data_IF_971154517457
#
_entry.id   IF_971154517457
#
_cell.length_a   1.000
_cell.length_b   1.000
_cell.length_c   1.000
_cell.angle_alpha   90.00
_cell.angle_beta   90.00
_cell.angle_gamma   90.00
#
_symmetry.space_group_name_H-M   'P 1'
#
loop_
_entity.id
_entity.type
_entity.pdbx_description
1 polymer ?
#
# COMPACT_ATOMS: atom_id res chain seq x y z
N UNK A 1 35.61 53.09 -65.50
CA UNK A 1 35.99 53.10 -63.84
C UNK A 1 34.31 52.30 -63.18
N UNK A 2 33.98 51.32 -62.21
CA UNK A 2 32.99 50.96 -61.45
C UNK A 2 32.88 49.51 -61.23
N UNK A 3 33.62 48.82 -61.32
CA UNK A 3 33.35 47.20 -60.80
C UNK A 3 33.03 46.81 -59.31
N UNK A 4 31.98 47.39 -59.12
CA UNK A 4 31.05 47.56 -57.85
C UNK A 4 29.99 46.72 -57.64
N UNK A 5 28.83 46.44 -58.82
CA UNK A 5 27.81 46.18 -58.35
C UNK A 5 27.40 44.72 -58.46
N UNK A 6 28.68 43.98 -58.65
CA UNK A 6 28.19 43.00 -58.91
C UNK A 6 28.13 41.63 -57.45
N UNK A 7 28.58 42.64 -56.00
CA UNK A 7 28.98 41.85 -55.33
C UNK A 7 27.48 41.94 -54.02
N UNK A 8 27.10 43.32 -54.51
CA UNK A 8 25.75 43.71 -53.26
C UNK A 8 24.61 42.93 -53.35
N UNK A 9 24.32 42.44 -54.73
CA UNK A 9 22.95 41.19 -54.51
C UNK A 9 23.72 39.52 -53.59
N UNK A 10 25.31 39.45 -54.06
CA UNK A 10 25.42 38.22 -53.19
C UNK A 10 25.73 38.36 -51.94
N UNK A 11 25.91 39.43 -51.36
CA UNK A 11 26.02 39.98 -49.95
C UNK A 11 25.04 39.91 -48.88
N UNK A 12 23.72 40.71 -50.01
CA UNK A 12 21.92 40.68 -49.21
C UNK A 12 21.33 39.40 -49.24
N UNK A 13 21.82 38.08 -50.27
CA UNK A 13 21.89 36.83 -50.40
C UNK A 13 22.40 35.79 -49.15
N UNK A 14 23.10 36.16 -48.99
CA UNK A 14 24.35 35.48 -47.83
C UNK A 14 23.63 35.88 -46.39
N UNK A 15 22.98 37.49 -46.23
CA UNK A 15 23.13 37.96 -45.07
C UNK A 15 21.45 37.62 -44.41
N UNK A 16 20.56 37.22 -46.13
CA UNK A 16 19.34 36.48 -45.73
C UNK A 16 18.98 35.13 -45.44
N UNK A 17 19.71 34.00 -46.31
CA UNK A 17 20.06 32.71 -45.63
C UNK A 17 20.53 32.45 -44.67
N UNK A 18 21.52 33.69 -43.76
CA UNK A 18 22.55 33.56 -42.34
C UNK A 18 21.07 33.99 -41.84
N UNK A 19 20.07 34.51 -41.73
CA UNK A 19 19.13 34.86 -40.74
C UNK A 19 18.15 33.78 -40.72
N UNK A 20 18.21 32.69 -41.64
CA UNK A 20 16.97 31.50 -41.76
C UNK A 20 17.51 30.15 -41.31
N UNK A 21 18.62 30.28 -40.66
CA UNK A 21 19.10 29.52 -40.15
C UNK A 21 20.04 29.20 -38.59
N UNK A 22 18.90 29.77 -37.81
CA UNK A 22 18.99 29.65 -36.51
C UNK A 22 17.56 29.22 -36.01
N UNK A 23 17.29 27.61 -35.82
CA UNK A 23 16.26 27.87 -35.06
C UNK A 23 16.61 27.69 -33.64
N UNK A 24 15.91 28.86 -33.35
CA UNK A 24 16.02 29.74 -31.50
C UNK A 24 15.26 28.33 -31.15
N UNK A 25 15.58 27.52 -30.68
CA UNK A 25 15.20 25.92 -29.68
C UNK A 25 14.38 27.04 -28.62
N UNK A 26 13.41 27.55 -28.99
CA UNK A 26 12.35 27.50 -27.51
C UNK A 26 12.90 26.61 -26.54
N UNK A 27 13.89 26.16 -25.63
CA UNK A 27 13.37 25.36 -24.61
C UNK A 27 11.87 26.13 -23.90
N UNK A 28 10.72 25.34 -24.73
CA UNK A 28 9.30 25.38 -23.43
C UNK A 28 9.63 24.85 -22.15
N UNK A 29 10.63 25.73 -21.20
CA UNK A 29 9.97 25.40 -19.87
C UNK A 29 8.33 24.95 -19.89
N UNK A 30 8.20 23.93 -19.22
CA UNK A 30 6.91 23.09 -18.76
C UNK A 30 6.77 24.22 -17.84
N UNK A 31 5.43 24.72 -18.06
CA UNK A 31 5.23 25.53 -16.23
C UNK A 31 4.99 24.64 -15.62
N UNK A 32 6.55 25.08 -14.45
CA UNK A 32 6.32 24.51 -13.42
C UNK A 32 4.92 25.08 -12.16
N UNK A 33 3.90 24.88 -12.99
CA UNK A 33 2.52 24.92 -12.09
C UNK A 33 2.70 23.96 -10.74
N UNK A 34 3.36 24.31 -9.79
CA UNK A 34 3.13 24.47 -8.51
C UNK A 34 2.63 25.31 -8.12
N UNK A 35 0.87 25.37 -8.44
CA UNK A 35 -0.06 25.96 -8.06
C UNK A 35 -0.66 25.82 -6.96
N UNK A 36 0.40 27.16 -6.26
CA UNK A 36 0.10 27.45 -4.76
C UNK A 36 -1.01 26.84 -4.08
N UNK A 37 -2.15 27.53 -4.84
CA UNK A 37 -3.90 27.52 -4.76
C UNK A 37 -4.35 25.75 -5.31
N UNK A 38 -3.47 25.18 -5.76
CA UNK A 38 -4.06 23.29 -5.64
C UNK A 38 -3.15 22.68 -4.34
N UNK A 39 -2.17 23.56 -3.77
CA UNK A 39 -1.76 22.41 -2.82
C UNK A 39 -2.59 23.14 -1.12
N UNK A 40 -3.06 24.13 -1.54
CA UNK A 40 -4.28 24.61 -0.63
C UNK A 40 -5.34 23.49 -0.57
N UNK A 41 -5.78 23.12 -1.30
CA UNK A 41 -7.11 22.16 -1.53
C UNK A 41 -6.92 21.18 -1.18
N UNK A 42 -7.60 20.77 -0.29
CA UNK A 42 -8.06 19.33 0.96
C UNK A 42 -8.85 18.11 0.01
N UNK A 43 -8.49 17.04 0.21
CA UNK A 43 -9.21 15.92 0.03
C UNK A 43 -10.34 15.82 0.67
N UNK A 44 -11.50 15.65 0.34
CA UNK A 44 -12.95 15.35 1.03
C UNK A 44 -13.37 13.95 0.43
N UNK A 45 -14.10 13.32 1.27
CA UNK A 45 -15.02 12.70 1.07
C UNK A 45 -16.47 13.24 0.29
N UNK A 46 -16.70 12.27 -0.46
CA UNK A 46 -18.25 13.33 -1.00
C UNK A 46 -19.62 12.63 -1.45
N UNK A 47 -18.86 11.20 -0.63
CA UNK A 47 -19.75 9.34 -0.19
C UNK A 47 -20.71 9.15 -1.36
N UNK A 48 -21.10 8.22 -1.60
CA UNK A 48 -22.02 8.17 -0.66
C UNK A 48 -21.59 7.39 0.58
N UNK A 49 -21.32 7.67 1.90
CA UNK A 49 -21.19 6.72 3.10
C UNK A 49 -21.41 5.22 3.63
N UNK A 50 -22.04 4.96 1.83
CA UNK A 50 -21.91 3.35 1.82
C UNK A 50 -20.81 2.58 1.59
N UNK A 51 -20.23 1.57 2.54
CA UNK A 51 -19.49 0.80 2.16
C UNK A 51 -19.28 -0.06 1.14
N UNK A 52 -17.94 -0.16 0.61
CA UNK A 52 -17.57 -1.07 -0.03
C UNK A 52 -17.79 -2.48 0.77
N UNK A 53 -16.75 -3.26 -0.26
CA UNK A 53 -16.51 -4.65 0.22
C UNK A 53 -15.21 -4.77 1.22
N UNK A 54 -15.89 -5.17 2.19
CA UNK A 54 -14.57 -5.07 3.55
C UNK A 54 -14.34 -6.91 3.70
N UNK A 55 -13.22 -6.87 3.98
CA UNK A 55 -12.34 -8.36 3.71
C UNK A 55 -11.43 -8.78 4.91
N UNK A 56 -11.24 -7.33 5.93
CA UNK A 56 -10.70 -7.87 7.37
C UNK A 56 -11.50 -7.04 8.72
N UNK A 57 -11.85 -7.61 9.23
CA UNK A 57 -12.34 -6.81 10.60
C UNK A 57 -11.38 -7.06 11.79
N UNK A 58 -11.06 -6.30 13.13
CA UNK A 58 -10.50 -6.87 14.06
C UNK A 58 -11.20 -5.88 14.98
N UNK A 59 -11.45 -6.12 16.77
CA UNK A 59 -11.92 -5.17 17.59
C UNK A 59 -10.54 -5.37 18.71
N UNK A 60 -10.72 -4.49 19.58
CA UNK A 60 -9.88 -4.65 21.01
C UNK A 60 -11.08 -5.32 22.11
N UNK A 61 -10.65 -5.89 23.09
CA UNK A 61 -11.17 -7.16 23.40
C UNK A 61 -11.35 -5.94 25.08
N UNK A 62 -10.99 -5.47 25.15
CA UNK A 62 -10.56 -4.44 26.16
C UNK A 62 -11.31 -3.09 25.88
N UNK A 63 -11.93 -2.57 25.00
CA UNK A 63 -12.32 -1.44 24.59
C UNK A 63 -13.82 -2.06 23.24
N UNK A 64 -14.78 -1.44 23.94
CA UNK A 64 -16.10 -2.56 22.92
C UNK A 64 -16.48 -0.87 22.34
N UNK A 65 -15.69 0.40 22.04
CA UNK A 65 -15.89 1.16 21.29
C UNK A 65 -15.23 1.14 19.67
N UNK A 66 -13.98 0.51 20.16
CA UNK A 66 -12.81 0.50 19.02
C UNK A 66 -12.61 -0.85 18.15
N UNK A 67 -12.84 -0.76 16.81
CA UNK A 67 -13.31 -1.91 16.07
C UNK A 67 -12.13 -0.73 14.84
N UNK A 68 -11.72 -1.91 13.71
CA UNK A 68 -11.02 -1.98 12.71
C UNK A 68 -11.62 -2.09 11.24
N UNK A 69 -11.71 -2.05 10.01
CA UNK A 69 -12.17 -2.76 9.19
C UNK A 69 -11.27 -2.17 8.07
N UNK A 70 -10.96 -3.45 7.00
CA UNK A 70 -10.18 -3.05 5.80
C UNK A 70 -10.78 -3.27 5.11
N UNK A 71 -10.74 -2.36 3.84
CA UNK A 71 -11.41 -2.78 2.48
C UNK A 71 -10.50 -2.96 1.59
N UNK A 72 -11.41 -3.35 0.75
CA UNK A 72 -10.67 -3.62 -0.77
C UNK A 72 -10.58 -2.50 -1.54
N UNK A 73 -9.15 -1.99 -1.97
CA UNK A 73 -9.13 -0.96 -2.57
C UNK A 73 -9.14 0.29 -1.37
N UNK A 74 -9.24 0.69 -0.48
CA UNK A 74 -9.69 1.47 0.50
C UNK A 74 -9.11 1.44 1.56
N UNK A 75 -7.73 0.78 1.68
CA UNK A 75 -7.22 1.00 3.14
C UNK A 75 -7.56 0.81 4.40
N UNK A 76 -7.40 0.89 5.26
CA UNK A 76 -7.90 0.81 6.98
C UNK A 76 -8.45 1.94 7.43
N UNK A 77 -9.90 1.00 8.08
CA UNK A 77 -10.14 2.27 8.88
C UNK A 77 -10.73 1.99 10.38
N UNK A 78 -10.63 3.06 11.08
CA UNK A 78 -10.68 2.79 12.56
C UNK A 78 -12.18 3.68 13.05
N UNK A 79 -12.82 2.77 14.06
CA UNK A 79 -13.92 4.07 14.78
C UNK A 79 -13.83 3.58 16.59
N UNK A 80 -13.91 4.60 16.99
CA UNK A 80 -13.71 4.66 18.36
C UNK A 80 -15.07 5.16 18.70
N UNK A 81 -16.30 4.77 18.48
CA UNK A 81 -17.73 4.90 19.15
C UNK A 81 -18.43 3.81 18.13
N UNK A 82 -17.86 2.98 19.10
CA UNK A 82 -18.80 1.73 18.39
C UNK A 82 -19.61 1.66 16.99
N UNK A 83 -18.57 2.19 15.72
CA UNK A 83 -19.36 1.89 14.26
C UNK A 83 -19.78 3.50 13.94
N UNK A 84 -20.27 4.19 14.80
CA UNK A 84 -21.39 5.48 14.47
C UNK A 84 -20.25 6.49 13.57
N UNK A 85 -18.82 6.87 14.18
CA UNK A 85 -18.04 6.98 12.86
C UNK A 85 -16.92 6.35 12.24
N UNK A 86 -16.10 7.30 11.47
CA UNK A 86 -15.17 5.92 10.70
C UNK A 86 -13.56 6.63 10.15
N UNK A 87 -13.18 6.98 10.72
CA UNK A 87 -11.93 7.48 9.90
C UNK A 87 -10.65 6.38 9.41
N UNK A 88 -10.04 6.88 7.97
CA UNK A 88 -9.19 6.34 7.74
C UNK A 88 -7.84 6.85 8.15
N UNK A 89 -7.20 5.09 8.40
CA UNK A 89 -5.93 5.34 9.23
C UNK A 89 -4.70 5.09 8.51
N UNK A 90 -4.77 4.84 7.20
CA UNK A 90 -3.72 4.56 6.19
C UNK A 90 -3.45 5.30 5.08
N UNK A 91 -3.92 6.73 4.91
CA UNK A 91 -4.13 7.17 3.64
C UNK A 91 -2.64 7.84 3.80
N UNK A 92 -1.88 7.71 2.37
CA UNK A 92 -0.72 7.91 2.17
C UNK A 92 0.60 7.00 2.65
N UNK A 93 0.37 6.45 3.30
CA UNK A 93 1.32 5.69 4.58
C UNK A 93 1.34 3.81 3.97
N UNK A 94 0.92 3.39 3.17
CA UNK A 94 0.69 2.15 2.14
C UNK A 94 0.59 2.54 1.09
N UNK A 95 1.38 1.38 0.39
CA UNK A 95 1.59 0.80 -0.96
C UNK A 95 0.64 0.35 -1.71
N UNK A 96 -0.52 -0.30 -1.67
CA UNK A 96 -1.71 -0.84 -1.56
C UNK A 96 -2.65 -0.26 -0.77
N UNK A 97 -3.93 -0.27 -1.60
CA UNK A 97 -5.30 0.10 -0.81
C UNK A 97 -6.18 -1.42 -0.18
N UNK A 98 -5.57 -2.51 -0.46
CA UNK A 98 -6.39 -3.81 -0.68
C UNK A 98 -5.86 -4.20 1.20
N UNK A 99 -7.04 -4.67 1.80
CA UNK A 99 -6.51 -5.71 2.98
C UNK A 99 -7.26 -6.87 3.19
N UNK A 100 -6.10 -7.57 3.82
CA UNK A 100 -6.44 -9.33 3.32
C UNK A 100 -6.95 -9.36 5.31
N UNK A 101 -6.17 -8.73 6.05
CA UNK A 101 -6.38 -9.43 7.31
C UNK A 101 -5.59 -8.29 8.41
N UNK A 102 -6.09 -8.06 9.45
CA UNK A 102 -5.72 -7.15 10.82
C UNK A 102 -5.65 -8.25 12.00
N UNK A 103 -4.42 -7.69 12.43
CA UNK A 103 -4.17 -8.03 14.13
C UNK A 103 -3.92 -7.63 14.54
N UNK A 104 -4.36 -7.32 15.98
CA UNK A 104 -4.46 -6.21 16.73
C UNK A 104 -3.52 -7.36 18.10
N UNK A 105 -2.62 -6.38 19.13
CA UNK A 105 -1.85 -7.69 19.95
C UNK A 105 -2.83 -7.34 21.34
N UNK A 106 -3.31 -8.54 21.90
CA UNK A 106 -4.21 -8.62 22.81
C UNK A 106 -3.70 -7.80 24.23
N UNK A 107 -1.98 -7.62 24.21
CA UNK A 107 -1.29 -7.25 24.87
C UNK A 107 -1.29 -5.92 25.18
N UNK A 108 -0.80 -5.57 23.77
CA UNK A 108 -1.00 -3.76 23.79
C UNK A 108 -1.54 -3.32 22.21
N UNK A 109 -2.77 -2.95 22.39
CA UNK A 109 -3.58 -2.33 21.59
C UNK A 109 -2.72 -1.56 20.01
N UNK A 110 -2.39 -1.06 20.61
CA UNK A 110 -1.25 0.25 19.90
C UNK A 110 -0.37 -0.29 18.79
N UNK A 111 -0.26 -1.53 19.03
CA UNK A 111 0.33 -2.83 18.14
C UNK A 111 -0.53 -3.12 17.42
N UNK A 112 -0.39 -3.24 15.84
CA UNK A 112 -1.37 -3.73 14.85
C UNK A 112 -0.86 -3.98 13.87
N UNK A 113 -0.89 -5.70 13.44
CA UNK A 113 -0.30 -5.64 12.03
C UNK A 113 -1.70 -5.76 10.87
N UNK A 114 -1.35 -5.55 9.69
CA UNK A 114 -1.60 -5.66 8.47
C UNK A 114 -1.29 -6.51 7.35
N UNK A 115 -2.13 -7.55 7.27
CA UNK A 115 -1.97 -8.03 6.03
C UNK A 115 -2.57 -7.70 4.67
N UNK A 116 -1.70 -7.61 3.64
CA UNK A 116 -2.45 -6.58 2.11
C UNK A 116 -2.70 -7.62 0.94
N UNK A 117 -3.79 -7.51 0.32
CA UNK A 117 -4.46 -8.31 -0.53
C UNK A 117 -5.80 -8.52 -0.03
N UNK A 118 -6.47 -8.47 -1.15
CA UNK A 118 -7.85 -9.08 -0.54
C UNK A 118 -7.98 -10.54 -0.35
N UNK A 119 -8.69 -10.76 0.64
CA UNK A 119 -8.79 -12.66 1.09
C UNK A 119 -10.54 -13.54 0.35
N UNK A 120 -10.96 -12.33 -0.41
CA UNK A 120 -11.98 -12.69 -1.64
C UNK A 120 -11.65 -13.04 -2.72
N UNK A 121 -11.07 -14.41 -3.35
CA UNK A 121 -10.81 -14.85 -4.47
C UNK A 121 -12.15 -15.13 -5.33
N UNK A 122 -12.32 -14.37 -6.43
CA UNK A 122 -13.11 -14.03 -7.51
C UNK A 122 -12.25 -13.93 -8.84
N UNK A 123 -13.41 -13.15 -9.86
CA UNK A 123 -12.52 -12.64 -11.00
C UNK A 123 -11.76 -11.62 -10.95
N UNK A 124 -12.00 -10.43 -10.07
CA UNK A 124 -11.71 -9.14 -9.73
C UNK A 124 -11.10 -8.98 -8.69
N UNK A 125 -9.88 -9.59 -8.03
CA UNK A 125 -9.13 -9.39 -7.00
C UNK A 125 -7.71 -8.41 -7.19
N UNK A 126 -8.35 -7.53 -6.21
CA UNK A 126 -6.84 -6.45 -6.10
C UNK A 126 -6.02 -7.68 -4.71
N UNK A 127 -4.33 -7.41 -5.68
CA UNK A 127 -3.17 -8.03 -4.63
C UNK A 127 -2.68 -6.71 -3.34
N UNK A 128 -2.18 -7.31 -2.78
CA UNK A 128 -1.40 -6.22 -1.71
C UNK A 128 0.06 -6.34 -2.29
N UNK A 129 1.07 -5.41 -1.12
CA UNK A 129 2.28 -5.52 -1.34
C UNK A 129 3.19 -6.00 0.04
N UNK A 130 2.31 -6.72 0.97
CA UNK A 130 2.89 -8.04 1.84
C UNK A 130 2.77 -7.26 3.16
N UNK A 131 2.89 -7.10 4.27
CA UNK A 131 3.33 -7.06 5.61
C UNK A 131 3.18 -5.63 6.19
N UNK A 132 2.41 -5.00 7.00
CA UNK A 132 2.56 -3.52 7.69
C UNK A 132 2.23 -3.28 9.01
N UNK A 133 3.35 -2.63 9.82
CA UNK A 133 2.98 -2.71 11.48
C UNK A 133 2.84 -1.54 11.78
N UNK A 134 2.17 -1.42 12.87
CA UNK A 134 1.63 0.35 13.82
C UNK A 134 2.18 -0.10 15.02
N UNK A 135 3.02 0.71 15.52
CA UNK A 135 3.48 0.89 17.41
C UNK A 135 2.37 2.00 17.79
N UNK A 136 1.31 2.50 16.96
CA UNK A 136 0.99 3.39 17.65
C UNK A 136 -0.65 3.97 17.21
N UNK A 137 -1.21 2.71 17.39
CA UNK A 137 -2.62 2.39 17.37
C UNK A 137 -3.47 3.05 15.50
N UNK A 138 -2.46 2.74 14.61
CA UNK A 138 -2.53 2.85 13.31
C UNK A 138 -2.32 4.53 12.61
N UNK A 139 -1.29 5.22 13.68
CA UNK A 139 -0.93 6.65 13.37
C UNK A 139 0.20 6.40 11.90
N UNK A 140 0.84 6.23 12.47
CA UNK A 140 2.12 5.44 11.73
C UNK A 140 2.29 3.98 11.36
N UNK A 141 2.55 3.90 10.07
CA UNK A 141 2.62 2.46 9.51
C UNK A 141 4.03 2.37 8.79
N UNK A 142 4.65 0.96 8.69
CA UNK A 142 6.02 0.60 8.37
C UNK A 142 6.23 -0.73 7.51
N UNK A 143 6.12 -0.95 6.53
CA UNK A 143 6.10 -2.30 5.64
C UNK A 143 7.51 -3.42 6.11
N UNK A 144 6.97 -4.31 6.70
CA UNK A 144 7.74 -5.18 7.33
C UNK A 144 7.92 -6.12 6.65
N UNK A 145 7.88 -6.53 5.47
CA UNK A 145 7.81 -7.96 4.99
C UNK A 145 7.24 -8.28 4.10
N UNK A 146 7.45 -9.50 3.50
CA UNK A 146 6.27 -10.73 2.90
C UNK A 146 5.74 -9.60 1.44
N UNK A 147 6.79 -8.89 0.50
CA UNK A 147 6.69 -8.17 -0.32
C UNK A 147 5.50 -8.97 -1.89
N UNK A 148 5.78 -10.19 -1.90
CA UNK A 148 5.73 -10.60 -2.78
C UNK A 148 4.70 -12.12 -2.45
N UNK A 149 4.06 -11.82 -1.25
CA UNK A 149 2.84 -13.21 -1.08
C UNK A 149 1.41 -12.42 -1.88
N UNK A 150 1.26 -11.28 -1.85
CA UNK A 150 0.23 -10.79 -2.60
C UNK A 150 -1.32 -10.81 -1.98
N UNK A 151 -1.41 -11.79 -1.17
CA UNK A 151 -2.53 -12.03 -0.80
C UNK A 151 -2.61 -12.86 1.00
N UNK A 152 -2.34 -11.98 1.63
CA UNK A 152 -2.87 -12.44 3.02
C UNK A 152 -4.09 -12.76 3.45
N UNK A 153 -4.30 -13.54 3.99
CA UNK A 153 -5.47 -14.31 4.53
C UNK A 153 -5.79 -14.07 6.34
N UNK A 154 -4.93 -14.03 6.89
CA UNK A 154 -4.79 -14.24 7.89
C UNK A 154 -3.42 -13.75 8.57
N UNK A 155 -3.35 -12.91 9.86
CA UNK A 155 -2.86 -12.68 10.68
C UNK A 155 -3.03 -12.69 11.81
N UNK A 156 -2.15 -13.59 12.93
CA UNK A 156 -2.63 -13.82 14.36
C UNK A 156 -1.69 -13.44 15.21
N UNK A 157 -1.86 -12.50 15.96
CA UNK A 157 -0.24 -12.40 17.14
C UNK A 157 -0.54 -13.02 17.87
N UNK A 158 0.60 -13.57 18.52
CA UNK A 158 0.81 -14.36 20.24
C UNK A 158 -0.16 -13.14 21.15
N UNK A 159 -1.03 -14.10 21.82
CA UNK A 159 -1.88 -12.86 23.07
C UNK A 159 -1.10 -12.79 24.23
N UNK A 160 0.34 -13.54 24.53
CA UNK A 160 1.05 -12.72 25.57
C UNK A 160 2.72 -12.19 25.28
N UNK A 161 2.55 -12.41 23.77
CA UNK A 161 3.65 -11.27 23.23
C UNK A 161 3.69 -11.02 21.85
N UNK A 162 3.72 -9.95 21.50
CA UNK A 162 3.17 -9.20 20.34
C UNK A 162 4.02 -8.95 19.02
N UNK A 163 5.48 -9.24 19.66
CA UNK A 163 6.90 -9.90 18.47
C UNK A 163 6.71 -11.04 18.37
N UNK A 164 5.86 -12.11 18.48
CA UNK A 164 5.33 -13.35 17.51
C UNK A 164 4.15 -13.30 17.12
N UNK A 165 4.04 -13.46 15.83
CA UNK A 165 3.32 -12.91 14.65
C UNK A 165 3.28 -14.63 13.48
N UNK A 166 2.28 -14.73 13.40
CA UNK A 166 1.59 -16.06 12.61
C UNK A 166 1.12 -15.22 11.10
N UNK A 167 1.45 -15.39 9.68
CA UNK A 167 0.70 -15.37 8.99
C UNK A 167 0.38 -16.06 7.57
N UNK A 168 -0.66 -16.31 6.98
CA UNK A 168 -1.60 -17.16 6.33
C UNK A 168 -1.44 -16.54 4.99
N UNK A 169 0.01 -16.89 4.44
CA UNK A 169 -0.01 -16.63 2.64
C UNK A 169 -0.59 -17.05 2.02
N UNK A 170 -1.82 -16.85 1.32
CA UNK A 170 -1.96 -17.41 -0.08
C UNK A 170 -1.35 -17.74 -1.03
N UNK A 171 -0.61 -16.62 -1.47
CA UNK A 171 0.67 -16.21 -2.42
C UNK A 171 -0.38 -15.98 -3.34
N UNK A 172 0.02 -16.00 -4.73
CA UNK A 172 -0.10 -15.73 -6.25
C UNK A 172 -1.24 -16.22 -6.00
N UNK A 173 -2.92 -15.90 -6.22
CA UNK A 173 -4.01 -16.28 -6.80
C UNK A 173 -3.94 -17.17 -8.44
N UNK A 174 -3.37 -15.79 -9.41
CA UNK A 174 -2.90 -16.47 -10.25
C UNK A 174 -1.40 -16.99 -11.04
N UNK A 175 -1.06 -17.97 -11.08
CA UNK A 175 0.32 -18.29 -10.93
C UNK A 175 1.43 -18.79 -9.73
N UNK A 176 2.06 -19.04 -9.94
CA UNK A 176 3.30 -19.59 -8.68
C UNK A 176 4.00 -18.87 -8.45
N UNK A 177 4.16 -18.61 -7.06
CA UNK A 177 5.20 -18.15 -5.91
C UNK A 177 5.74 -18.60 -5.19
N UNK A 178 6.88 -18.52 -4.46
CA UNK A 178 7.28 -18.63 -3.45
C UNK A 178 7.08 -18.29 -2.06
N UNK A 179 6.81 -17.30 -2.47
CA UNK A 179 6.19 -16.58 -0.78
C UNK A 179 4.69 -16.61 -0.48
N UNK A 180 4.41 -18.25 -0.31
CA UNK A 180 3.20 -18.42 0.28
C UNK A 180 3.31 -19.79 1.51
N UNK A 181 2.84 -19.98 2.18
CA UNK A 181 2.02 -21.09 3.00
C UNK A 181 2.12 -20.17 4.48
N UNK A 182 2.68 -20.62 5.55
CA UNK A 182 2.63 -20.21 6.89
C UNK A 182 4.00 -19.87 7.24
N UNK A 183 3.84 -18.12 7.73
CA UNK A 183 5.08 -17.47 8.29
C UNK A 183 5.11 -17.14 9.55
N UNK A 184 6.10 -17.42 10.15
CA UNK A 184 6.63 -16.44 11.72
C UNK A 184 7.44 -15.51 11.82
N UNK A 185 7.13 -14.61 12.48
CA UNK A 185 8.04 -14.07 12.91
C UNK A 185 8.29 -13.90 14.68
N UNK A 186 9.01 -14.06 15.16
CA UNK A 186 9.40 -13.67 16.51
C UNK A 186 10.47 -12.50 17.00
N UNK A 187 10.08 -11.34 16.11
CA UNK A 187 10.69 -10.00 16.47
C UNK A 187 10.14 -9.21 15.75
N UNK A 188 8.59 -9.19 15.69
CA UNK A 188 7.95 -8.28 15.46
C UNK A 188 7.36 -8.03 13.86
N UNK A 189 8.11 -8.70 12.88
CA UNK A 189 8.00 -8.84 11.93
C UNK A 189 9.30 -8.40 11.22
N UNK A 190 10.22 -7.95 11.68
CA UNK A 190 11.38 -7.55 10.81
C UNK A 190 12.11 -8.82 10.32
N UNK A 191 12.12 -9.81 10.66
CA UNK A 191 12.50 -11.11 10.15
C UNK A 191 11.16 -12.39 9.90
N UNK A 192 10.85 -12.82 9.22
CA UNK A 192 10.05 -14.14 8.66
C UNK A 192 10.69 -15.56 8.55
N UNK A 193 10.27 -16.18 9.47
CA UNK A 193 10.23 -18.01 8.94
C UNK A 193 9.29 -18.51 8.10
N UNK A 194 9.56 -19.01 7.34
CA UNK A 194 8.24 -19.89 6.42
C UNK A 194 8.92 -21.33 7.51
N UNK A 195 7.14 -21.66 7.86
CA UNK A 195 6.75 -22.74 9.19
C UNK A 195 6.14 -23.83 8.39
N UNK A 196 5.66 -23.26 7.36
CA UNK A 196 4.90 -24.47 6.61
C UNK A 196 4.94 -23.73 5.17
N UNK A 197 5.12 -25.26 4.68
CA UNK A 197 5.11 -25.21 3.13
C UNK A 197 5.19 -26.61 2.37
N UNK A 198 4.41 -26.55 1.45
CA UNK A 198 3.80 -27.53 0.58
C UNK A 198 4.91 -27.35 -0.91
N UNK A 199 4.49 -26.43 -1.57
CA UNK A 199 5.38 -26.23 -2.94
C UNK A 199 5.04 -24.67 -3.52
N UNK A 200 5.35 -24.51 -4.54
CA UNK A 200 4.85 -22.96 -5.18
C UNK A 200 3.39 -22.86 -5.81
N UNK A 201 2.49 -23.81 -5.39
CA UNK A 201 1.15 -23.40 -5.70
C UNK A 201 0.17 -24.10 -4.90
N UNK A 202 0.64 -24.40 -3.36
CA UNK A 202 0.06 -24.44 -2.17
C UNK A 202 0.32 -23.43 -1.34
N UNK A 203 -0.67 -22.42 -0.82
CA UNK A 203 -0.40 -21.40 -0.06
C UNK A 203 -1.45 -21.76 1.38
N UNK A 204 -1.68 -20.40 2.45
CA UNK A 204 -2.31 -21.24 3.50
C UNK A 204 -3.74 -19.96 3.72
N UNK A 205 -4.73 -20.26 4.03
CA UNK A 205 -5.44 -19.99 4.50
C UNK A 205 -6.28 -18.95 5.50
N UNK A 206 -5.70 -19.77 6.22
CA UNK A 206 -6.36 -19.98 7.75
C UNK A 206 -5.33 -20.23 9.15
N UNK A 207 -5.27 -19.69 10.13
CA UNK A 207 -4.72 -20.62 11.02
C UNK A 207 -5.28 -19.92 12.36
N UNK A 208 -5.41 -20.31 13.98
CA UNK A 208 -5.75 -19.99 15.07
C UNK A 208 -4.61 -20.43 15.82
N UNK A 209 -4.49 -20.05 16.69
CA UNK A 209 -3.79 -20.43 17.95
C UNK A 209 -4.73 -21.19 19.60
N UNK A 210 -4.69 -22.02 19.75
CA UNK A 210 -5.14 -22.51 20.94
C UNK A 210 -5.73 -21.30 22.33
N UNK A 211 -6.61 -20.73 22.49
CA UNK A 211 -6.75 -20.09 23.02
C UNK A 211 -6.65 -20.34 24.72
N UNK A 212 -6.52 -20.94 25.04
CA UNK A 212 -5.60 -22.41 26.79
C UNK A 212 -3.76 -22.20 26.35
N UNK A 213 -3.51 -22.41 25.33
CA UNK A 213 -2.08 -23.00 25.16
C UNK A 213 -1.60 -22.15 23.78
N UNK A 214 -1.14 -21.03 23.54
CA UNK A 214 -0.54 -20.05 22.74
C UNK A 214 0.74 -21.05 22.08
N UNK A 215 1.11 -22.27 22.55
CA UNK A 215 1.94 -23.13 21.22
C UNK A 215 1.54 -23.68 20.96
N UNK A 216 0.36 -24.07 20.81
CA UNK A 216 -0.57 -24.84 19.86
C UNK A 216 -1.07 -24.28 18.54
N UNK A 217 -0.82 -24.18 17.35
CA UNK A 217 -1.51 -24.17 16.17
C UNK A 217 -2.16 -24.96 15.61
#
# INVERSE_FOLDING_TARGET
MKKNFLYLPIILLTICIISIALPTVLTVKAQDSENKVLKALRWRPIGPYRGGRVAAVAGIASDINTYYFGATGGGVWKTMDAGVNWQPITDGQIGTGSVGAIGVSETDPNIIYLGMGERTVRGNVSHGDGMYKSTDAGTTWKHIGLKDSRHIFRVRVHPRNPDIVYVAALGHLFGQNQERGLFRSTDGGKNWQKILYRDDKTGATDLILDPTNANIL
#
